data_IF_542433296108
#
_entry.id   IF_542433296108
#
_cell.length_a   1.000
_cell.length_b   1.000
_cell.length_c   1.000
_cell.angle_alpha   90.00
_cell.angle_beta   90.00
_cell.angle_gamma   90.00
#
_symmetry.space_group_name_H-M   'P 1'
#
loop_
_entity.id
_entity.type
_entity.pdbx_description
1 polymer ?
#
# COMPACT_ATOMS: atom_id res chain seq x y z
N UNK A 1 3.53 31.23 9.10
CA UNK A 1 4.33 30.52 8.70
C UNK A 1 3.55 29.28 7.64
N UNK A 2 3.82 29.92 6.40
CA UNK A 2 2.84 28.90 5.36
C UNK A 2 2.95 27.63 5.22
N UNK A 3 1.96 26.68 5.69
CA UNK A 3 2.10 25.44 6.12
C UNK A 3 1.91 24.41 4.60
N UNK A 4 3.40 23.86 5.09
CA UNK A 4 4.04 22.88 3.65
C UNK A 4 2.97 22.14 3.04
N UNK A 5 2.57 22.37 2.54
CA UNK A 5 1.72 21.76 1.10
C UNK A 5 2.02 20.26 1.10
N UNK A 6 1.79 19.43 1.38
CA UNK A 6 1.56 18.12 1.66
C UNK A 6 1.95 17.61 0.26
N UNK A 7 2.83 17.14 -0.13
CA UNK A 7 3.33 16.85 -1.54
C UNK A 7 2.53 15.18 -2.07
N UNK A 8 2.13 15.26 -3.08
CA UNK A 8 1.42 14.31 -3.59
C UNK A 8 1.80 13.07 -3.80
N UNK A 9 1.13 11.74 -3.08
CA UNK A 9 1.16 10.78 -3.64
C UNK A 9 1.83 10.64 -5.08
N UNK A 10 1.40 11.33 -6.43
CA UNK A 10 1.92 10.76 -7.57
C UNK A 10 3.42 12.36 -8.10
N UNK A 11 3.49 12.70 -6.71
CA UNK A 11 4.86 13.48 -7.20
C UNK A 11 6.10 12.62 -6.39
N UNK A 12 5.98 11.73 -6.01
CA UNK A 12 6.92 11.07 -5.00
C UNK A 12 7.78 10.43 -5.70
N UNK A 13 9.10 10.04 -6.13
CA UNK A 13 9.96 9.21 -6.67
C UNK A 13 11.36 9.11 -5.57
N UNK A 14 11.82 8.00 -6.04
CA UNK A 14 13.02 7.43 -5.34
C UNK A 14 12.64 7.14 -3.65
N UNK A 15 13.72 7.54 -2.90
CA UNK A 15 13.57 6.63 -1.72
C UNK A 15 12.19 7.16 -1.05
N UNK A 16 11.86 8.32 -1.60
CA UNK A 16 10.62 8.93 -0.58
C UNK A 16 9.33 8.22 -1.32
N UNK A 17 9.36 7.42 -2.44
CA UNK A 17 8.24 6.59 -3.02
C UNK A 17 8.44 5.25 -2.54
N UNK A 18 9.41 4.99 -2.40
CA UNK A 18 9.62 3.25 -1.45
C UNK A 18 9.15 3.49 0.22
N UNK A 19 9.79 5.03 0.57
CA UNK A 19 9.41 5.02 2.38
C UNK A 19 7.58 5.12 2.09
N UNK A 20 7.05 5.85 1.69
CA UNK A 20 5.50 6.03 1.13
C UNK A 20 4.67 4.75 0.94
N UNK A 21 5.37 4.31 -0.11
CA UNK A 21 5.07 2.40 -0.16
C UNK A 21 4.88 1.76 0.81
N UNK A 22 6.39 1.27 1.34
CA UNK A 22 6.04 0.78 2.79
C UNK A 22 4.95 1.30 4.18
N UNK A 23 4.77 2.89 4.17
CA UNK A 23 4.26 3.39 5.07
C UNK A 23 2.97 2.58 4.88
N UNK A 24 2.25 2.56 3.24
CA UNK A 24 1.09 2.68 3.04
C UNK A 24 1.27 1.36 3.50
N UNK A 25 1.55 0.10 3.25
CA UNK A 25 1.56 -1.46 3.18
C UNK A 25 0.97 -1.49 4.92
N UNK A 26 2.05 -0.96 5.61
CA UNK A 26 1.99 -0.98 7.31
C UNK A 26 0.62 -0.67 7.64
N UNK A 27 -0.31 0.64 6.85
CA UNK A 27 -1.44 0.99 7.22
C UNK A 27 -2.41 0.61 7.10
N UNK A 28 -2.35 -0.38 6.22
CA UNK A 28 -3.88 -1.45 5.14
C UNK A 28 -3.65 -2.46 6.45
N UNK A 29 -2.21 -3.09 6.78
CA UNK A 29 -2.14 -3.76 7.61
C UNK A 29 -3.03 -3.89 9.10
N UNK A 30 -2.58 -2.39 9.84
CA UNK A 30 -3.59 -1.99 10.50
C UNK A 30 -4.88 -1.75 10.54
N UNK A 31 -5.22 -1.68 9.36
CA UNK A 31 -6.76 -1.99 9.37
C UNK A 31 -7.45 -2.98 9.11
N UNK A 32 -6.32 -4.04 8.67
CA UNK A 32 -6.95 -5.16 8.44
C UNK A 32 -6.75 -5.83 9.64
N UNK A 33 -5.94 -5.64 10.90
CA UNK A 33 -5.71 -6.53 11.97
C UNK A 33 -6.74 -5.73 12.93
N UNK A 34 -7.59 -5.03 12.66
CA UNK A 34 -8.78 -4.32 13.04
C UNK A 34 -9.82 -4.52 12.73
N UNK A 35 -9.98 -5.59 11.42
CA UNK A 35 -11.33 -5.47 10.94
C UNK A 35 -12.01 -4.94 10.07
N UNK A 36 -11.22 -3.64 9.77
CA UNK A 36 -11.70 -2.55 8.96
C UNK A 36 -11.62 -2.63 7.82
N UNK A 37 -12.36 -3.24 6.82
CA UNK A 37 -11.75 -3.62 5.48
C UNK A 37 -11.80 -2.82 4.62
N UNK A 38 -12.80 -2.03 4.18
CA UNK A 38 -13.27 -0.91 3.31
C UNK A 38 -11.89 -0.10 3.44
N UNK A 39 -11.09 0.30 4.88
CA UNK A 39 -10.14 1.08 4.99
C UNK A 39 -9.21 0.08 4.41
N UNK A 40 -8.65 -0.92 4.56
CA UNK A 40 -7.53 -1.53 4.58
C UNK A 40 -7.88 -1.90 2.96
N UNK A 41 -8.99 -1.91 2.22
CA UNK A 41 -8.68 -1.71 0.67
C UNK A 41 -8.24 -0.71 -0.02
N UNK A 42 -8.84 0.48 0.47
CA UNK A 42 -8.59 1.34 0.21
C UNK A 42 -6.87 1.99 0.20
N UNK A 43 -6.14 1.57 1.57
CA UNK A 43 -4.91 1.83 1.94
C UNK A 43 -3.90 0.90 0.91
N UNK A 44 -4.26 -0.87 0.60
CA UNK A 44 -4.22 -1.26 -0.79
C UNK A 44 -4.11 -0.99 -1.92
N UNK A 45 -5.32 -0.42 -2.42
CA UNK A 45 -5.10 -0.03 -4.03
C UNK A 45 -4.20 1.00 -4.07
N UNK A 46 -3.91 2.08 -2.66
CA UNK A 46 -2.94 3.18 -2.98
C UNK A 46 -1.58 2.37 -2.72
N UNK A 47 -1.62 1.95 -1.99
CA UNK A 47 -0.22 0.65 -1.80
C UNK A 47 0.21 0.18 -3.08
N UNK A 48 -0.81 -0.35 -4.19
CA UNK A 48 -0.54 -0.92 -4.90
C UNK A 48 0.24 -0.51 -6.23
N UNK A 49 -0.75 1.14 -6.43
CA UNK A 49 -0.77 1.83 -7.37
C UNK A 49 1.31 2.77 -6.96
N UNK A 50 1.54 3.05 -6.29
CA UNK A 50 2.60 3.14 -5.58
C UNK A 50 4.09 2.53 -5.67
N UNK A 51 3.34 0.84 -5.70
CA UNK A 51 4.27 0.07 -5.67
C UNK A 51 4.72 -0.40 -7.23
N UNK A 52 3.54 -0.24 -8.29
CA UNK A 52 4.03 -0.44 -9.30
C UNK A 52 4.58 0.87 -9.93
N UNK A 53 4.78 1.57 -9.74
CA UNK A 53 5.77 2.42 -10.13
C UNK A 53 7.30 2.36 -9.07
N UNK A 54 7.45 1.62 -8.61
CA UNK A 54 8.85 1.27 -8.02
C UNK A 54 9.34 0.50 -8.84
N UNK A 55 11.02 0.47 -9.59
CA UNK A 55 12.08 -0.18 -9.88
C UNK A 55 11.99 -1.41 -9.26
N UNK A 56 12.59 -2.76 -9.70
CA UNK A 56 12.94 -3.63 -9.32
C UNK A 56 14.06 -3.83 -8.00
N UNK A 57 15.09 -2.49 -8.13
CA UNK A 57 15.75 -2.29 -7.18
C UNK A 57 15.43 -1.65 -5.69
N UNK A 58 14.66 -0.74 -5.78
CA UNK A 58 13.47 0.20 -5.09
C UNK A 58 12.65 -1.11 -4.68
N UNK A 59 11.81 -1.84 -5.25
CA UNK A 59 11.32 -2.88 -4.56
C UNK A 59 11.45 -3.78 -3.54
N UNK A 60 12.80 -4.15 -3.63
CA UNK A 60 14.17 -4.63 -2.67
C UNK A 60 13.95 -4.70 -1.63
N UNK A 61 14.38 -2.68 -1.63
CA UNK A 61 14.24 -1.43 0.21
C UNK A 61 13.54 -2.01 0.60
N UNK A 62 12.31 -2.56 0.19
CA UNK A 62 10.93 -2.80 0.98
C UNK A 62 11.03 -4.16 1.27
N UNK A 63 10.52 -4.11 3.30
CA UNK A 63 10.74 -5.14 3.65
C UNK A 63 10.29 -6.62 2.81
N UNK A 64 10.29 -7.79 3.09
CA UNK A 64 10.06 -8.96 2.00
C UNK A 64 8.27 -9.28 2.99
N UNK A 65 8.00 -9.39 4.05
CA UNK A 65 7.03 -9.51 4.71
C UNK A 65 5.82 -8.65 4.16
N UNK A 66 6.20 -6.96 3.44
CA UNK A 66 5.89 -5.98 3.39
C UNK A 66 4.87 -6.46 1.75
N UNK A 67 5.99 -6.85 0.91
CA UNK A 67 5.76 -7.22 -0.30
C UNK A 67 5.22 -8.67 -0.44
N UNK A 68 5.47 -9.83 0.62
CA UNK A 68 4.22 -10.83 0.06
C UNK A 68 2.69 -10.55 0.92
N UNK A 69 2.88 -9.73 2.18
CA UNK A 69 1.61 -9.45 2.16
C UNK A 69 0.72 -8.89 1.19
N UNK A 70 1.11 -7.63 0.25
CA UNK A 70 1.14 -7.03 -0.19
C UNK A 70 0.50 -7.79 -1.61
N UNK A 71 1.02 -8.60 -1.85
CA UNK A 71 1.05 -9.51 -2.97
C UNK A 71 -0.31 -10.67 -2.48
N UNK A 72 0.64 -11.83 -1.86
CA UNK A 72 -0.64 -13.17 -1.67
C UNK A 72 -1.50 -12.50 -0.70
N UNK A 73 -1.59 -12.15 0.28
CA UNK A 73 -2.38 -11.90 1.48
C UNK A 73 -3.63 -11.17 1.15
N UNK A 74 -3.52 -9.98 0.10
CA UNK A 74 -4.15 -8.92 -0.27
C UNK A 74 -4.98 -9.64 -1.16
N UNK A 75 -4.63 -10.59 -2.56
CA UNK A 75 -5.54 -11.19 -3.50
C UNK A 75 -6.06 -12.15 -3.10
N UNK A 76 -5.99 -12.52 -1.83
CA UNK A 76 -7.02 -14.08 -1.44
C UNK A 76 -8.26 -13.14 -0.82
N UNK A 77 -7.87 -12.21 0.31
CA UNK A 77 -9.21 -11.61 0.70
C UNK A 77 -9.57 -10.51 0.02
N UNK A 78 -9.21 -9.67 -0.88
CA UNK A 78 -9.33 -8.69 -1.89
C UNK A 78 -9.58 -8.63 -3.29
N UNK A 79 -9.72 -9.87 -3.84
CA UNK A 79 -9.51 -10.16 -5.28
C UNK A 79 -11.03 -9.94 -5.64
N UNK A 80 -11.40 -9.73 -6.68
CA UNK A 80 -12.76 -9.43 -7.74
C UNK A 80 -13.19 -10.79 -7.77
N UNK A 81 -13.15 -11.51 -7.71
CA UNK A 81 -13.54 -13.19 -7.32
C UNK A 81 -14.34 -13.28 -6.14
N UNK A 82 -14.34 -12.47 -5.00
CA UNK A 82 -15.11 -12.64 -3.96
C UNK A 82 -16.30 -11.93 -3.95
N UNK A 83 -17.19 -12.77 -4.53
CA UNK A 83 -18.33 -12.20 -4.42
C UNK A 83 -18.77 -11.32 -2.70
N UNK A 84 -19.44 -10.23 -2.40
CA UNK A 84 -20.04 -9.29 -0.91
C UNK A 84 -20.92 -10.82 -0.49
N UNK A 85 -20.54 -10.70 0.64
CA UNK A 85 -21.42 -11.55 1.47
C UNK A 85 -22.72 -10.68 1.78
N UNK A 86 -23.48 -11.00 1.15
CA UNK A 86 -25.15 -10.55 1.12
C UNK A 86 -25.76 -10.60 2.59
#
# INVERSE_FOLDING_TARGET
MPAKRKVGDDDLNGPALVKETARRIRLARTHWDAHRNGACRLERTRALALYERLSSAEKEQIPQVLRVWLRYRSEKYFGDDRTPPG
#
